data_IF_316954557017
#
_entry.id   IF_316954557017
#
_cell.length_a   1.000
_cell.length_b   1.000
_cell.length_c   1.000
_cell.angle_alpha   90.00
_cell.angle_beta   90.00
_cell.angle_gamma   90.00
#
_symmetry.space_group_name_H-M   'P 1'
#
loop_
_entity.id
_entity.type
_entity.pdbx_description
1 polymer ?
#
# COMPACT_ATOMS: atom_id res chain seq x y z
N UNK A 1 13.75 6.05 -6.66
CA UNK A 1 13.22 5.10 -5.93
C UNK A 1 11.79 5.06 -6.70
N UNK A 2 11.63 3.92 -7.26
CA UNK A 2 10.21 3.81 -7.99
C UNK A 2 9.33 3.17 -6.64
N UNK A 3 7.74 2.73 -6.84
CA UNK A 3 6.74 1.89 -6.20
C UNK A 3 7.12 1.13 -5.43
N UNK A 4 7.92 0.07 -6.19
CA UNK A 4 8.35 -1.49 -6.18
C UNK A 4 9.69 -1.43 -5.27
N UNK A 5 10.70 -0.71 -5.86
CA UNK A 5 11.89 -0.30 -4.39
C UNK A 5 11.53 0.42 -3.03
N UNK A 6 10.17 1.18 -3.19
CA UNK A 6 9.73 1.58 -2.26
C UNK A 6 9.17 0.64 -1.21
N UNK A 7 8.35 0.20 -1.93
CA UNK A 7 7.73 -0.90 -1.50
C UNK A 7 8.57 -2.06 -0.64
N UNK A 8 9.51 -2.77 -1.35
CA UNK A 8 10.78 -3.61 -1.03
C UNK A 8 11.49 -3.46 0.37
N UNK A 9 11.98 -2.01 0.18
CA UNK A 9 12.85 -1.42 1.77
C UNK A 9 11.63 -1.34 2.81
N UNK A 10 10.73 -1.05 2.43
CA UNK A 10 9.86 -0.71 3.57
C UNK A 10 9.72 -1.97 4.39
N UNK A 11 8.98 -3.01 3.65
CA UNK A 11 8.48 -4.62 3.53
C UNK A 11 9.89 -5.09 4.13
N UNK A 12 10.92 -5.38 3.76
CA UNK A 12 12.42 -6.00 4.32
C UNK A 12 12.61 -5.43 5.73
N UNK A 13 12.73 -3.89 5.77
CA UNK A 13 12.93 -2.70 7.11
C UNK A 13 12.14 -3.42 8.47
N UNK A 14 10.52 -3.63 8.01
CA UNK A 14 9.93 -3.82 9.01
C UNK A 14 9.80 -5.05 9.77
N UNK A 15 9.96 -6.11 8.65
CA UNK A 15 9.93 -7.42 8.53
C UNK A 15 11.55 -7.90 9.30
N UNK A 16 13.15 -7.11 8.88
CA UNK A 16 13.87 -6.99 9.75
C UNK A 16 13.79 -6.78 11.62
N UNK A 17 13.14 -5.55 11.64
CA UNK A 17 13.13 -4.20 12.68
C UNK A 17 11.84 -5.45 13.81
N UNK A 18 10.85 -5.79 12.97
CA UNK A 18 9.60 -6.68 14.15
C UNK A 18 8.99 -5.55 15.44
N UNK A 19 9.36 -4.63 15.22
CA UNK A 19 8.77 -3.53 16.35
C UNK A 19 8.73 -2.06 15.86
N UNK A 20 7.84 -1.98 16.47
CA UNK A 20 7.55 -0.25 16.45
C UNK A 20 7.93 0.45 16.76
N UNK A 21 8.43 1.94 15.91
CA UNK A 21 9.59 3.09 16.07
C UNK A 21 8.43 3.68 16.43
N UNK A 22 8.91 4.22 18.12
CA UNK A 22 7.70 4.49 19.21
C UNK A 22 9.08 6.07 19.71
N UNK A 23 8.21 7.34 19.77
CA UNK A 23 9.04 8.61 19.46
C UNK A 23 8.34 8.73 21.59
N UNK A 24 9.05 10.26 21.82
CA UNK A 24 8.52 10.53 23.11
C UNK A 24 7.04 10.74 23.29
N UNK A 25 6.45 10.55 24.40
CA UNK A 25 4.67 10.46 24.49
C UNK A 25 4.08 9.32 23.50
N UNK A 26 4.58 7.71 22.95
CA UNK A 26 4.18 7.13 22.68
C UNK A 26 3.13 6.75 21.56
N UNK A 27 3.83 7.94 20.44
CA UNK A 27 3.46 7.80 18.69
C UNK A 27 4.34 7.22 18.03
N UNK A 28 3.96 7.23 16.90
CA UNK A 28 4.73 6.61 15.56
C UNK A 28 6.01 7.96 15.69
N UNK A 29 7.26 7.42 15.39
CA UNK A 29 8.20 8.52 15.46
C UNK A 29 9.05 7.73 14.01
N UNK A 30 9.42 8.92 12.84
CA UNK A 30 10.40 8.32 11.93
C UNK A 30 11.46 8.25 12.15
N UNK A 31 12.22 8.79 13.65
CA UNK A 31 13.41 8.17 13.62
C UNK A 31 12.98 7.78 15.50
N UNK A 32 12.54 6.97 15.74
CA UNK A 32 12.44 6.58 17.02
C UNK A 32 13.65 6.16 18.16
N UNK A 33 13.14 5.75 19.33
CA UNK A 33 13.96 5.49 20.32
C UNK A 33 14.88 3.99 19.80
N UNK A 34 16.41 4.31 20.33
CA UNK A 34 17.13 2.49 19.95
C UNK A 34 17.17 2.65 18.37
N UNK A 35 17.26 3.17 17.92
CA UNK A 35 17.87 3.89 16.25
C UNK A 35 16.95 2.90 15.99
N UNK A 36 15.45 2.59 15.80
CA UNK A 36 14.28 2.51 15.16
C UNK A 36 13.92 3.21 14.30
N UNK A 37 13.25 2.64 13.29
CA UNK A 37 12.60 3.52 11.84
C UNK A 37 11.56 3.03 12.28
N UNK A 38 10.61 4.12 11.30
CA UNK A 38 9.16 3.24 11.04
C UNK A 38 8.63 2.81 9.70
N UNK A 39 8.03 2.79 9.20
CA UNK A 39 7.42 2.60 7.73
C UNK A 39 7.99 3.48 6.67
N UNK A 40 7.97 5.12 7.27
CA UNK A 40 8.23 5.95 5.99
C UNK A 40 9.20 6.54 6.60
N UNK A 41 10.14 6.32 7.47
CA UNK A 41 10.97 7.01 8.63
C UNK A 41 13.09 6.50 7.55
N UNK A 42 12.42 4.70 7.17
CA UNK A 42 13.48 4.23 7.09
C UNK A 42 14.01 4.59 5.37
N UNK A 43 12.88 5.48 4.57
CA UNK A 43 12.91 5.83 3.37
C UNK A 43 13.49 7.37 3.09
N UNK A 44 13.65 8.07 4.71
CA UNK A 44 14.07 9.28 4.57
C UNK A 44 15.75 9.12 4.86
N UNK A 45 16.40 9.87 3.92
CA UNK A 45 17.79 9.65 4.08
C UNK A 45 18.05 10.77 5.22
N UNK A 46 19.76 10.37 6.15
CA UNK A 46 19.82 11.30 7.40
C UNK A 46 20.11 12.95 6.63
N UNK A 47 20.32 13.02 5.85
CA UNK A 47 20.66 14.52 5.58
C UNK A 47 18.98 15.13 4.93
N UNK A 48 18.13 14.38 4.61
CA UNK A 48 17.10 14.90 4.23
C UNK A 48 15.78 14.86 5.63
N UNK A 49 16.44 14.15 7.08
CA UNK A 49 15.90 14.28 8.24
C UNK A 49 15.95 15.25 9.09
N UNK A 50 14.61 16.51 9.72
CA UNK A 50 14.84 17.03 10.80
C UNK A 50 13.83 16.79 11.41
N UNK A 51 14.04 17.70 12.81
CA UNK A 51 13.30 16.88 14.00
C UNK A 51 11.76 17.19 13.78
N UNK A 52 11.57 18.42 12.83
CA UNK A 52 10.16 18.75 12.92
C UNK A 52 9.38 18.00 11.88
N UNK A 53 10.13 17.22 11.18
CA UNK A 53 8.98 16.07 9.91
C UNK A 53 8.60 15.01 11.24
N UNK A 54 8.95 14.83 12.42
CA UNK A 54 8.21 14.05 13.75
C UNK A 54 6.91 14.98 13.50
N UNK A 55 6.09 13.69 14.09
CA UNK A 55 4.79 13.81 14.21
C UNK A 55 3.83 14.32 13.27
N UNK A 56 4.52 14.64 12.07
CA UNK A 56 3.68 14.96 10.25
C UNK A 56 3.21 13.60 9.77
N UNK A 57 2.38 13.76 9.54
CA UNK A 57 1.77 12.52 8.34
C UNK A 57 2.35 12.14 7.36
N UNK A 58 2.16 11.31 6.24
CA UNK A 58 3.00 11.05 5.37
C UNK A 58 2.56 12.19 4.27
N UNK A 59 1.24 12.49 4.25
CA UNK A 59 0.82 13.38 3.29
C UNK A 59 0.93 14.71 3.16
N UNK A 60 1.83 15.03 4.21
CA UNK A 60 2.27 16.59 5.24
C UNK A 60 3.26 17.04 4.15
N UNK A 61 3.50 18.00 3.53
CA UNK A 61 4.04 18.57 1.95
C UNK A 61 5.66 18.57 2.32
N UNK A 62 6.31 18.48 3.93
CA UNK A 62 7.55 19.13 4.04
C UNK A 62 8.35 17.08 4.32
N UNK A 63 6.95 16.47 4.42
CA UNK A 63 7.79 14.93 4.13
C UNK A 63 7.71 14.73 3.26
N UNK A 64 6.97 15.03 2.49
CA UNK A 64 6.89 14.48 0.56
C UNK A 64 7.86 14.71 0.44
N UNK A 65 8.77 16.42 0.62
CA UNK A 65 9.51 16.93 -0.04
C UNK A 65 11.35 16.55 0.80
N UNK A 66 11.02 15.70 1.89
CA UNK A 66 12.05 15.20 1.99
C UNK A 66 12.45 14.01 1.98
N UNK A 67 11.24 13.25 1.49
CA UNK A 67 10.95 11.77 0.34
C UNK A 67 11.61 12.03 -0.85
N UNK A 68 11.49 12.43 -1.72
CA UNK A 68 11.31 13.00 -2.52
C UNK A 68 13.20 13.77 -2.93
N UNK A 69 13.58 14.67 -1.78
CA UNK A 69 14.94 14.76 -2.10
C UNK A 69 16.03 13.51 -1.37
N UNK A 70 15.08 12.13 -0.44
CA UNK A 70 16.30 11.14 -0.66
C UNK A 70 15.74 9.99 -1.59
N UNK A 71 14.96 10.28 -2.93
CA UNK A 71 15.03 10.20 -4.23
C UNK A 71 13.87 9.58 -4.10
N UNK A 72 13.10 9.00 -3.38
CA UNK A 72 10.96 8.74 -4.20
C UNK A 72 10.87 9.71 -4.73
N UNK A 73 10.53 8.67 -6.00
CA UNK A 73 9.38 9.03 -6.68
C UNK A 73 7.93 9.49 -6.54
N UNK A 74 7.41 10.45 -6.02
CA UNK A 74 6.26 10.86 -5.12
C UNK A 74 5.14 10.84 -6.13
N UNK A 75 4.96 10.00 -6.31
CA UNK A 75 3.25 9.92 -7.42
C UNK A 75 2.12 9.66 -6.06
N UNK A 76 0.64 9.84 -6.56
CA UNK A 76 -0.23 9.51 -5.98
C UNK A 76 -0.46 8.12 -4.91
N UNK A 77 -0.10 7.07 -6.11
CA UNK A 77 0.00 5.75 -5.34
C UNK A 77 0.86 5.86 -4.62
N UNK A 78 1.81 6.40 -4.78
CA UNK A 78 3.48 5.57 -3.92
C UNK A 78 2.88 5.89 -2.24
N UNK A 79 2.16 7.58 -2.52
CA UNK A 79 1.93 8.17 -1.26
C UNK A 79 0.59 7.64 -0.39
N UNK A 80 -0.06 7.00 -1.35
CA UNK A 80 -1.48 6.29 -0.58
C UNK A 80 -0.90 4.93 0.13
N UNK A 81 -0.04 4.49 -0.91
CA UNK A 81 0.84 3.05 -0.22
C UNK A 81 1.46 3.36 0.79
N UNK A 82 2.24 4.70 0.92
CA UNK A 82 3.47 4.47 2.13
C UNK A 82 2.36 4.82 3.62
N UNK A 83 0.97 5.56 2.96
CA UNK A 83 0.00 5.44 4.23
C UNK A 83 -0.20 4.42 4.49
N UNK A 84 -0.81 3.49 3.52
CA UNK A 84 -0.87 2.18 4.14
C UNK A 84 0.18 1.03 4.79
N UNK A 85 1.49 1.15 4.62
CA UNK A 85 2.10 0.64 5.16
C UNK A 85 2.78 1.35 6.46
N UNK A 86 2.59 2.71 6.77
CA UNK A 86 2.52 3.61 7.94
C UNK A 86 1.14 3.01 8.80
N UNK A 87 0.10 2.90 8.16
CA UNK A 87 -0.89 1.75 8.98
C UNK A 87 -0.72 0.36 9.97
N UNK A 88 -0.10 -0.14 8.63
CA UNK A 88 0.36 -1.46 9.25
C UNK A 88 1.52 -1.51 10.13
N UNK A 89 1.99 -0.72 10.29
CA UNK A 89 3.27 -0.07 11.39
C UNK A 89 2.81 0.15 12.71
N UNK A 90 1.57 1.03 13.14
CA UNK A 90 1.24 1.61 13.71
C UNK A 90 -0.03 0.84 14.34
N UNK A 91 -0.51 0.00 13.69
CA UNK A 91 -2.29 -0.63 14.35
C UNK A 91 -1.99 -2.42 14.17
N UNK A 92 -1.03 -2.79 13.55
CA UNK A 92 -1.19 -4.58 13.83
C UNK A 92 -0.06 -4.93 14.28
N UNK A 93 -0.49 -5.81 14.97
CA UNK A 93 0.83 -6.61 15.83
C UNK A 93 1.71 -7.17 14.73
N UNK A 94 2.84 -7.05 15.24
CA UNK A 94 4.26 -7.42 14.33
C UNK A 94 4.00 -8.84 13.53
N UNK A 95 3.56 -10.01 14.05
CA UNK A 95 3.21 -11.30 14.14
C UNK A 95 2.18 -11.67 12.51
N UNK A 96 1.82 -9.83 12.35
CA UNK A 96 0.68 -10.12 10.93
C UNK A 96 1.16 -9.01 10.20
N UNK A 97 2.30 -8.30 10.48
CA UNK A 97 2.98 -7.49 9.35
C UNK A 97 3.52 -8.18 7.69
N UNK A 98 3.77 -9.24 7.89
CA UNK A 98 3.58 -10.67 6.27
C UNK A 98 2.64 -10.16 5.75
N UNK A 99 1.66 -10.83 6.73
CA UNK A 99 0.36 -11.23 5.88
C UNK A 99 0.03 -9.56 5.25
N UNK A 100 -0.16 -9.26 6.14
CA UNK A 100 -0.69 -7.15 5.76
C UNK A 100 -0.27 -6.64 4.56
N UNK A 101 1.33 -7.19 4.38
CA UNK A 101 2.16 -6.30 3.57
C UNK A 101 2.22 -7.28 2.19
N UNK A 102 1.55 -8.51 1.82
CA UNK A 102 1.16 -9.69 1.23
C UNK A 102 -0.13 -8.71 0.07
N UNK A 103 -0.87 -8.38 1.53
CA UNK A 103 -2.32 -8.08 1.03
C UNK A 103 -2.15 -6.44 0.17
N UNK A 104 -1.12 -5.52 0.57
CA UNK A 104 -0.49 -3.96 0.30
C UNK A 104 -0.32 -4.70 -1.25
N UNK A 105 0.95 -5.95 -1.35
CA UNK A 105 1.64 -5.65 -2.34
C UNK A 105 0.52 -6.61 -3.51
N UNK A 106 -0.63 -7.45 -3.41
CA UNK A 106 -1.71 -7.59 -3.97
C UNK A 106 -2.57 -6.24 -4.85
N UNK A 107 -3.18 -5.28 -3.87
CA UNK A 107 -3.78 -4.21 -4.24
C UNK A 107 -2.99 -3.77 -5.22
N UNK A 108 -1.48 -3.38 -5.37
CA UNK A 108 -0.87 -2.43 -6.00
C UNK A 108 0.01 -3.06 -7.02
N UNK A 109 -0.47 -4.52 -7.45
CA UNK A 109 0.44 -5.05 -8.41
C UNK A 109 1.55 -5.25 -8.16
N UNK A 110 2.42 -5.67 -7.07
CA UNK A 110 3.95 -5.44 -6.25
C UNK A 110 4.14 -6.93 -6.22
N UNK A 111 5.58 -6.92 -6.66
CA UNK A 111 6.22 -8.35 -6.53
C UNK A 111 6.03 -8.47 -4.91
N UNK A 112 6.55 -9.98 -4.36
CA UNK A 112 6.57 -10.68 -3.13
C UNK A 112 7.89 -10.83 -2.57
N UNK A 113 8.88 -10.81 -3.38
CA UNK A 113 10.08 -11.29 -2.92
C UNK A 113 10.88 -10.45 -2.05
N UNK A 114 10.27 -9.42 -1.86
CA UNK A 114 10.65 -8.65 -0.54
C UNK A 114 10.46 -9.24 0.82
N UNK A 115 8.91 -10.17 0.75
CA UNK A 115 8.52 -10.55 1.68
C UNK A 115 8.73 -12.24 1.81
N UNK A 116 9.11 -12.57 0.68
CA UNK A 116 9.48 -14.60 0.63
C UNK A 116 10.62 -14.76 0.82
N UNK A 117 11.37 -13.52 0.90
CA UNK A 117 12.97 -14.27 1.31
C UNK A 117 13.28 -14.15 3.09
N UNK A 118 12.52 -13.86 3.91
CA UNK A 118 12.62 -14.54 5.23
C UNK A 118 11.75 -15.34 5.72
N UNK A 119 11.11 -16.72 5.33
CA UNK A 119 10.46 -17.41 5.55
C UNK A 119 9.94 -18.58 4.52
N UNK A 120 11.04 -19.45 4.14
CA UNK A 120 10.33 -20.97 3.96
C UNK A 120 9.74 -22.24 4.44
N UNK A 121 8.41 -21.97 4.39
CA UNK A 121 7.42 -23.64 4.54
C UNK A 121 6.51 -23.08 5.95
N UNK A 122 5.71 -22.67 5.54
CA UNK A 122 4.06 -23.39 6.06
C UNK A 122 3.18 -22.43 5.93
N UNK A 123 2.99 -21.12 5.71
CA UNK A 123 1.85 -20.17 5.87
C UNK A 123 1.53 -19.53 4.33
N UNK A 124 2.41 -20.18 3.15
CA UNK A 124 1.68 -19.09 1.98
C UNK A 124 0.57 -20.29 1.31
N UNK A 125 0.42 -21.19 2.31
CA UNK A 125 -1.32 -21.77 1.66
C UNK A 125 -2.51 -21.23 2.26
N UNK A 126 -1.73 -20.40 3.50
CA UNK A 126 -3.53 -20.65 4.90
C UNK A 126 -3.72 -18.84 4.42
N UNK A 127 -2.77 -18.15 4.25
CA UNK A 127 -3.42 -16.63 3.56
C UNK A 127 -4.51 -16.72 2.27
N UNK A 128 -3.56 -17.07 1.23
CA UNK A 128 -4.20 -17.26 0.06
C UNK A 128 -6.37 -17.73 -0.02
N UNK A 129 -6.21 -18.42 1.08
CA UNK A 129 -7.70 -19.14 1.40
C UNK A 129 -8.21 -18.24 2.39
N UNK A 130 -8.33 -17.72 2.89
CA UNK A 130 -9.24 -17.32 4.09
C UNK A 130 -10.16 -15.34 3.70
N UNK A 131 -9.22 -14.60 3.23
CA UNK A 131 -10.28 -14.15 2.37
C UNK A 131 -10.75 -12.79 3.00
N UNK A 132 -10.05 -12.62 4.02
CA UNK A 132 -10.92 -11.42 5.41
C UNK A 132 -10.21 -10.15 4.80
N UNK A 133 -11.79 -9.17 5.14
CA UNK A 133 -11.73 -7.87 4.16
C UNK A 133 -11.21 -7.42 5.50
N UNK A 134 -10.13 -6.61 4.77
CA UNK A 134 -9.60 -5.35 5.99
C UNK A 134 -10.91 -4.54 6.12
N UNK A 135 -10.62 -4.18 7.81
CA UNK A 135 -11.64 -2.80 8.56
C UNK A 135 -11.27 -1.97 7.14
N UNK A 136 -12.66 -1.71 6.66
CA UNK A 136 -12.13 0.19 5.46
C UNK A 136 -12.11 1.06 6.37
N UNK A 137 -11.08 1.34 6.50
CA UNK A 137 -10.74 2.87 6.41
C UNK A 137 -11.24 3.52 5.27
N UNK A 138 -12.22 4.03 4.97
CA UNK A 138 -12.95 4.92 3.57
C UNK A 138 -11.67 5.26 2.63
N UNK A 139 -10.95 4.70 1.67
CA UNK A 139 -10.17 5.25 1.07
C UNK A 139 -10.67 4.52 -0.48
N UNK A 140 -11.54 5.69 -1.35
CA UNK A 140 -12.24 5.82 -2.78
C UNK A 140 -10.68 4.88 -3.56
N UNK A 141 -11.12 3.82 -3.62
CA UNK A 141 -10.29 3.27 -5.20
C UNK A 141 -11.94 2.51 -5.69
N UNK A 142 -12.81 2.94 -6.14
CA UNK A 142 -13.89 3.02 -7.35
C UNK A 142 -12.91 3.03 -8.74
N UNK A 143 -12.21 1.72 -9.25
CA UNK A 143 -11.93 2.20 -10.55
C UNK A 143 -12.80 0.34 -11.40
N UNK A 144 -13.30 0.14 -11.71
CA UNK A 144 -13.42 -0.54 -12.71
C UNK A 144 -13.00 -0.58 -14.14
N UNK A 145 -12.18 -1.17 -14.50
CA UNK A 145 -11.32 -1.19 -15.43
C UNK A 145 -11.77 -2.04 -16.46
N UNK A 146 -13.15 -2.20 -17.35
CA UNK A 146 -13.38 -2.76 -18.08
C UNK A 146 -13.00 -2.12 -19.15
N UNK A 147 -11.58 -2.61 -20.35
CA UNK A 147 -11.11 -2.46 -21.29
C UNK A 147 -11.15 -3.73 -22.22
N UNK A 148 -11.99 -4.11 -22.56
CA UNK A 148 -11.61 -4.67 -24.25
C UNK A 148 -13.11 -4.21 -25.06
N UNK A 149 -12.47 -3.69 -26.27
CA UNK A 149 -12.90 -3.63 -27.81
C UNK A 149 -11.90 -3.84 -28.46
N UNK A 150 -12.59 -5.03 -29.34
CA UNK A 150 -12.34 -4.61 -30.57
C UNK A 150 -12.91 -5.32 -31.32
N UNK A 151 -14.16 -5.54 -31.69
CA UNK A 151 -14.60 -5.86 -33.49
C UNK A 151 -14.61 -7.89 -33.46
N UNK A 152 -15.93 -8.16 -34.22
CA UNK A 152 -15.98 -9.13 -34.83
C UNK A 152 -17.57 -9.68 -35.50
N UNK A 153 -17.95 -9.21 -35.80
CA UNK A 153 -19.09 -9.39 -36.82
C UNK A 153 -20.17 -10.56 -36.49
N UNK A 154 -21.59 -10.05 -37.04
CA UNK A 154 -22.53 -10.87 -37.74
C UNK A 154 -23.50 -11.41 -36.70
N UNK A 155 -24.77 -10.91 -37.21
CA UNK A 155 -25.69 -12.35 -37.13
C UNK A 155 -27.39 -10.88 -36.98
N UNK A 156 -27.77 -11.05 -38.25
CA UNK A 156 -29.57 -10.45 -38.38
C UNK A 156 -30.45 -11.36 -37.16
N UNK A 157 -31.55 -10.41 -37.21
CA UNK A 157 -33.08 -10.93 -37.13
C UNK A 157 -34.23 -9.74 -36.63
N UNK A 158 -34.52 -9.52 -37.53
CA UNK A 158 -35.66 -8.60 -37.26
C UNK A 158 -36.75 -8.86 -36.84
N UNK A 159 -37.88 -8.51 -36.62
CA UNK A 159 -39.31 -8.70 -36.35
C UNK A 159 -39.73 -7.56 -36.00
N UNK A 160 -40.91 -7.22 -36.62
CA UNK A 160 -42.32 -5.88 -36.67
C UNK A 160 -43.08 -6.99 -36.18
N UNK A 161 -43.92 -5.63 -35.35
CA UNK A 161 -45.84 -5.76 -35.63
C UNK A 161 -45.88 -5.39 -34.11
N UNK A 162 -46.90 -4.36 -34.07
CA UNK A 162 -47.41 -4.31 -33.00
C UNK A 162 -47.95 -2.82 -32.44
N UNK A 163 -48.87 -1.70 -33.11
CA UNK A 163 -49.44 -0.48 -33.02
C UNK A 163 -50.85 -1.03 -31.86
N UNK A 164 -51.50 -0.46 -31.61
CA UNK A 164 -52.10 0.07 -30.15
C UNK A 164 -53.11 0.83 -29.98
N UNK A 165 -53.90 1.48 -30.24
CA UNK A 165 -54.06 2.98 -29.43
C UNK A 165 -54.89 3.05 -28.09
N UNK A 166 -55.11 4.22 -27.69
CA UNK A 166 -56.03 5.00 -26.71
C UNK A 166 -56.52 4.14 -26.50
N UNK A 167 -57.67 5.13 -25.03
CA UNK A 167 -58.13 6.57 -25.34
C UNK A 167 -57.19 7.38 -24.19
#
# INVERSE_FOLDING_TARGET
MNMQEVFDTVARHLLKQMSVSMGEGGKCAYRGQGGKMCAVGVLIKDECYFKWLEDQPVLNHQVQEALMASGVEMTLDVAYMLKELQSIHDYYGTANWAAELYLVARDYGLETTAIDGGFYGSQKLLFLATGQARPLHATCKGRAILQRSILGFSGYAGYHWGRLATP
#
